data_IF_738889738649
#
_entry.id   IF_738889738649
#
_cell.length_a   1.000
_cell.length_b   1.000
_cell.length_c   1.000
_cell.angle_alpha   90.00
_cell.angle_beta   90.00
_cell.angle_gamma   90.00
#
_symmetry.space_group_name_H-M   'P 1'
#
loop_
_entity.id
_entity.type
_entity.pdbx_description
1 polymer ?
#
# COMPACT_ATOMS: atom_id res chain seq x y z
N UNK A 1 9.50 -14.58 -28.74
CA UNK A 1 8.70 -13.23 -29.05
C UNK A 1 9.70 -11.68 -28.95
N UNK A 2 10.51 -11.24 -28.34
CA UNK A 2 11.21 -10.27 -28.24
C UNK A 2 12.01 -9.53 -29.52
N UNK A 3 12.98 -10.85 -30.10
CA UNK A 3 13.71 -10.75 -31.11
C UNK A 3 12.77 -10.70 -32.58
N UNK A 4 11.76 -10.84 -32.54
CA UNK A 4 10.45 -10.66 -33.78
C UNK A 4 10.31 -9.75 -33.98
N UNK A 5 9.86 -8.95 -32.80
CA UNK A 5 9.80 -7.63 -32.68
C UNK A 5 10.89 -6.12 -33.42
N UNK A 6 11.58 -6.87 -33.00
CA UNK A 6 13.15 -6.14 -33.36
C UNK A 6 13.60 -5.24 -32.34
N UNK A 7 13.42 -5.67 -31.02
CA UNK A 7 14.09 -5.24 -29.88
C UNK A 7 15.50 -5.81 -29.56
N UNK A 8 15.86 -5.57 -29.31
CA UNK A 8 17.67 -5.83 -28.70
C UNK A 8 17.14 -6.68 -27.22
N UNK A 9 17.25 -7.96 -26.91
CA UNK A 9 17.20 -8.74 -25.74
C UNK A 9 18.65 -8.25 -25.11
N UNK A 10 18.13 -7.48 -23.99
CA UNK A 10 19.14 -7.25 -22.95
C UNK A 10 20.28 -8.33 -22.37
N UNK A 11 21.09 -8.23 -23.08
CA UNK A 11 22.24 -9.47 -22.58
C UNK A 11 22.63 -9.21 -20.88
N UNK A 12 21.95 -9.26 -20.23
CA UNK A 12 21.98 -9.90 -19.00
C UNK A 12 22.69 -10.56 -18.23
N UNK A 13 24.33 -10.22 -17.99
CA UNK A 13 25.03 -11.35 -17.18
C UNK A 13 24.48 -12.09 -15.95
N UNK A 14 24.40 -12.96 -15.86
CA UNK A 14 23.55 -13.79 -14.82
C UNK A 14 23.94 -13.08 -13.91
N UNK A 15 23.23 -12.40 -12.77
CA UNK A 15 23.52 -12.41 -11.71
C UNK A 15 24.05 -13.30 -10.86
N UNK A 16 25.56 -13.21 -10.11
CA UNK A 16 25.94 -14.23 -9.92
C UNK A 16 25.66 -14.37 -8.29
N UNK A 17 24.70 -15.14 -7.46
CA UNK A 17 24.20 -15.42 -6.29
C UNK A 17 24.97 -15.29 -5.41
N UNK A 18 26.11 -15.30 -5.59
CA UNK A 18 27.32 -15.52 -4.86
C UNK A 18 27.86 -13.67 -4.10
N UNK A 19 27.45 -12.75 -4.94
CA UNK A 19 27.20 -11.09 -4.72
C UNK A 19 26.47 -11.30 -3.33
N UNK A 20 25.43 -12.04 -2.68
CA UNK A 20 24.32 -11.81 -2.10
C UNK A 20 25.11 -12.77 -0.64
N UNK A 21 25.59 -13.23 -0.81
CA UNK A 21 26.28 -14.50 0.20
C UNK A 21 26.87 -13.88 1.94
N UNK A 22 27.76 -12.80 0.89
CA UNK A 22 28.14 -11.53 2.53
C UNK A 22 27.55 -10.51 3.06
N UNK A 23 26.45 -10.14 2.10
CA UNK A 23 25.40 -9.29 3.02
C UNK A 23 24.86 -9.66 4.23
N UNK A 24 24.78 -9.12 5.06
CA UNK A 24 24.11 -9.61 6.32
C UNK A 24 22.49 -9.57 5.85
N UNK A 25 21.53 -10.17 6.64
CA UNK A 25 20.49 -10.53 6.71
C UNK A 25 19.61 -9.45 6.48
N UNK A 26 18.37 -9.40 5.82
CA UNK A 26 17.57 -7.62 6.15
C UNK A 26 16.81 -8.19 7.50
N UNK A 27 16.99 -7.22 8.28
CA UNK A 27 15.31 -7.03 9.18
C UNK A 27 15.52 -5.52 8.58
N UNK A 28 13.91 -5.94 8.21
CA UNK A 28 13.08 -4.91 7.85
C UNK A 28 12.57 -4.51 9.61
N UNK A 29 12.64 -3.18 9.62
CA UNK A 29 12.40 -2.58 10.74
C UNK A 29 10.92 -2.75 11.01
N UNK A 30 10.49 -3.55 11.76
CA UNK A 30 9.06 -3.45 12.36
C UNK A 30 8.20 -2.26 13.32
N UNK A 31 7.53 -1.85 13.06
CA UNK A 31 6.79 -1.04 13.84
C UNK A 31 7.61 -0.72 14.84
N UNK A 32 7.13 -1.21 15.65
CA UNK A 32 7.79 -1.47 16.92
C UNK A 32 9.11 -1.11 16.97
N UNK A 33 10.32 -1.55 16.12
CA UNK A 33 11.93 -0.74 16.16
C UNK A 33 11.77 0.60 15.67
N UNK A 34 11.03 0.98 15.35
CA UNK A 34 11.36 2.64 14.75
C UNK A 34 10.24 3.22 16.19
N UNK A 35 9.61 2.44 16.55
CA UNK A 35 9.03 3.39 18.03
C UNK A 35 10.03 3.30 19.50
N UNK A 36 10.54 2.13 19.70
CA UNK A 36 11.51 1.63 20.59
C UNK A 36 12.59 2.59 20.98
N UNK A 37 13.05 3.40 20.16
CA UNK A 37 13.91 4.42 20.78
C UNK A 37 14.07 5.33 21.46
N UNK A 38 13.16 5.49 22.24
CA UNK A 38 13.37 6.20 23.24
C UNK A 38 14.46 5.29 24.90
N UNK A 39 15.45 6.51 24.52
CA UNK A 39 16.67 6.77 25.45
C UNK A 39 17.71 5.33 25.39
N UNK A 40 18.20 5.76 24.28
CA UNK A 40 20.00 5.80 24.03
C UNK A 40 20.53 7.13 24.57
N UNK A 41 21.22 7.20 25.78
CA UNK A 41 22.50 8.06 25.74
C UNK A 41 23.42 7.99 24.84
N UNK A 42 23.06 8.44 23.81
CA UNK A 42 24.18 9.44 22.38
C UNK A 42 24.10 11.18 22.38
N UNK A 43 25.48 11.25 23.10
CA UNK A 43 25.39 12.84 22.61
C UNK A 43 25.74 12.69 21.43
N UNK A 44 24.62 13.81 20.87
CA UNK A 44 24.73 14.28 19.53
C UNK A 44 23.97 15.41 18.99
N UNK A 45 24.81 16.21 19.20
CA UNK A 45 24.44 17.43 18.96
C UNK A 45 23.10 18.09 17.66
N UNK A 46 21.70 17.69 18.49
CA UNK A 46 20.62 17.94 17.63
C UNK A 46 20.63 19.51 17.60
N UNK A 47 20.83 20.54 16.72
CA UNK A 47 20.85 21.74 16.43
C UNK A 47 19.32 22.02 16.29
N UNK A 48 18.88 22.84 17.83
CA UNK A 48 17.41 22.86 17.80
C UNK A 48 17.60 24.35 17.35
N UNK A 49 17.01 24.65 16.27
CA UNK A 49 16.97 25.96 16.07
C UNK A 49 16.65 27.18 16.93
N UNK A 50 17.07 28.01 17.28
CA UNK A 50 16.92 28.86 18.45
C UNK A 50 15.14 29.63 18.85
N UNK A 51 14.31 28.66 18.01
CA UNK A 51 13.24 29.10 18.07
C UNK A 51 12.07 27.71 18.71
N UNK A 52 12.68 26.98 18.81
CA UNK A 52 12.10 25.46 19.34
C UNK A 52 11.75 24.95 17.99
N UNK A 53 11.77 25.05 16.51
CA UNK A 53 11.19 24.11 15.93
C UNK A 53 12.23 23.16 15.34
N UNK A 54 11.80 22.14 15.25
CA UNK A 54 12.76 20.74 14.57
C UNK A 54 12.64 21.48 13.32
N UNK A 55 14.26 21.03 12.64
CA UNK A 55 14.38 21.10 11.61
C UNK A 55 13.81 20.54 10.59
N UNK A 56 13.35 20.65 9.48
CA UNK A 56 12.69 19.87 8.22
C UNK A 56 14.01 17.88 7.99
N UNK A 57 15.28 18.41 8.04
CA UNK A 57 16.05 17.57 8.26
C UNK A 57 15.97 16.51 9.95
N UNK A 58 15.62 17.02 10.49
CA UNK A 58 15.02 16.41 11.71
C UNK A 58 14.00 15.65 12.19
N UNK A 59 13.00 16.16 11.54
CA UNK A 59 11.89 15.22 11.06
C UNK A 59 11.70 14.55 9.87
N UNK A 60 12.26 14.57 9.41
CA UNK A 60 12.73 13.71 8.22
C UNK A 60 13.47 12.39 8.52
N UNK A 61 14.85 12.78 9.56
CA UNK A 61 15.66 11.71 9.91
C UNK A 61 14.64 10.91 11.64
N UNK A 62 13.95 11.46 12.26
CA UNK A 62 12.99 10.83 12.97
C UNK A 62 12.47 9.54 12.44
N UNK A 63 11.47 9.81 11.08
CA UNK A 63 10.72 9.15 10.75
C UNK A 63 10.71 7.80 9.70
N UNK A 64 11.75 8.49 8.78
CA UNK A 64 12.34 7.58 7.59
C UNK A 64 13.66 6.86 7.96
N UNK A 65 14.53 6.85 9.09
CA UNK A 65 15.60 6.70 9.26
C UNK A 65 15.73 5.36 10.42
N UNK A 66 16.11 4.07 10.06
CA UNK A 66 16.55 3.77 11.02
C UNK A 66 17.99 3.28 10.87
N UNK A 67 18.79 2.60 12.31
CA UNK A 67 20.05 2.61 12.47
C UNK A 67 19.96 0.92 11.57
N UNK A 68 21.26 0.67 11.38
CA UNK A 68 21.71 -0.59 11.01
C UNK A 68 22.50 -1.72 12.22
N UNK A 69 22.48 -2.47 12.12
CA UNK A 69 23.52 -3.40 13.08
C UNK A 69 24.87 -2.85 12.97
N UNK A 70 25.02 -2.83 11.68
CA UNK A 70 26.32 -1.96 11.10
C UNK A 70 26.95 -1.19 11.74
N UNK A 71 27.55 -0.80 12.86
CA UNK A 71 28.00 1.08 13.14
C UNK A 71 28.50 1.88 12.23
N UNK A 72 27.92 3.18 12.19
CA UNK A 72 28.27 4.03 11.14
C UNK A 72 27.16 4.06 10.03
N UNK A 73 26.22 3.36 9.54
CA UNK A 73 25.61 3.04 8.49
C UNK A 73 24.10 3.41 8.99
N UNK A 74 22.83 3.69 8.37
CA UNK A 74 21.65 4.22 8.74
C UNK A 74 20.79 3.61 7.03
N UNK A 75 20.00 3.03 7.04
CA UNK A 75 18.77 2.54 6.10
C UNK A 75 17.44 3.52 6.12
N UNK A 76 17.60 4.31 4.92
CA UNK A 76 16.19 5.55 4.42
C UNK A 76 15.45 5.29 3.91
N UNK A 77 14.19 5.39 4.52
CA UNK A 77 13.16 5.42 3.89
C UNK A 77 12.53 6.34 3.23
N UNK A 78 12.23 6.53 1.54
CA UNK A 78 11.40 7.07 0.72
C UNK A 78 9.82 7.05 0.88
N UNK A 79 9.29 8.04 1.27
CA UNK A 79 8.16 8.10 1.08
C UNK A 79 7.33 8.07 0.01
N UNK A 80 6.68 7.39 -0.41
CA UNK A 80 5.81 7.79 -2.22
C UNK A 80 4.71 7.47 -1.81
N UNK A 81 4.03 8.72 -1.88
CA UNK A 81 2.70 8.77 -1.37
C UNK A 81 1.51 7.69 -2.68
N UNK A 82 1.04 6.87 -2.33
CA UNK A 82 0.13 5.98 -2.79
C UNK A 82 1.19 4.87 -3.69
N UNK A 83 2.28 4.60 -3.74
CA UNK A 83 3.81 4.41 -4.08
C UNK A 83 3.99 4.98 -5.49
N UNK A 84 3.55 6.21 -5.93
CA UNK A 84 3.50 6.64 -7.39
C UNK A 84 5.01 7.48 -7.06
N UNK A 85 5.75 7.23 -8.24
CA UNK A 85 6.70 7.95 -8.79
C UNK A 85 6.90 8.54 -10.36
N UNK A 86 7.16 9.75 -10.64
CA UNK A 86 7.61 9.79 -12.03
C UNK A 86 8.91 9.03 -12.87
N UNK A 87 9.07 9.15 -13.83
CA UNK A 87 9.93 8.45 -14.06
C UNK A 87 11.67 9.43 -13.61
N UNK A 88 11.20 10.53 -13.91
CA UNK A 88 12.55 11.30 -13.51
C UNK A 88 13.14 11.08 -11.95
N UNK A 89 11.85 10.99 -11.17
CA UNK A 89 12.28 10.14 -9.68
C UNK A 89 12.77 8.76 -9.62
N UNK A 90 12.43 8.27 -10.50
CA UNK A 90 12.91 6.63 -10.79
C UNK A 90 14.83 6.76 -10.92
N UNK A 91 15.16 8.08 -11.80
CA UNK A 91 16.26 7.81 -12.24
C UNK A 91 17.08 8.51 -10.83
N UNK A 92 16.14 9.62 -10.44
CA UNK A 92 16.99 10.06 -8.76
C UNK A 92 17.64 8.80 -7.76
N UNK A 93 16.66 7.84 -7.83
CA UNK A 93 16.36 6.71 -6.74
C UNK A 93 17.05 5.37 -7.43
N UNK A 94 17.57 5.31 -8.65
CA UNK A 94 18.61 4.64 -8.96
C UNK A 94 19.96 4.91 -8.86
N UNK A 95 20.14 6.17 -9.15
CA UNK A 95 21.53 7.04 -8.68
C UNK A 95 22.43 6.95 -7.52
N UNK A 96 20.78 7.57 -6.23
CA UNK A 96 21.23 7.50 -5.23
C UNK A 96 21.36 5.60 -4.30
N UNK A 97 20.45 4.95 -5.11
CA UNK A 97 20.96 3.76 -4.74
C UNK A 97 22.23 2.99 -4.73
N UNK A 98 22.57 3.53 -6.35
CA UNK A 98 24.04 3.29 -6.79
C UNK A 98 25.55 3.89 -6.04
N UNK A 99 25.13 5.25 -5.51
CA UNK A 99 26.13 6.08 -4.83
C UNK A 99 26.00 5.76 -3.21
N UNK A 100 25.25 5.54 -3.02
CA UNK A 100 25.01 4.84 -1.08
C UNK A 100 24.57 3.15 -1.10
N UNK A 101 24.46 2.55 -2.02
CA UNK A 101 23.66 0.92 -1.41
C UNK A 101 24.48 -0.02 -2.52
N UNK A 102 25.23 0.76 -3.48
CA UNK A 102 26.11 -0.29 -4.85
C UNK A 102 24.87 -0.79 -5.17
N UNK A 103 23.98 0.10 -5.98
CA UNK A 103 22.94 -0.42 -6.79
C UNK A 103 21.50 -1.22 -6.24
N UNK A 104 21.85 -1.24 -4.51
CA UNK A 104 20.75 -2.14 -4.26
C UNK A 104 19.33 -0.99 -3.93
N UNK A 105 18.08 -1.55 -4.09
CA UNK A 105 17.12 -1.03 -3.38
C UNK A 105 16.16 -1.75 -3.45
N UNK A 106 14.91 -1.29 -2.29
CA UNK A 106 14.23 -2.20 -1.54
C UNK A 106 12.96 -1.61 -1.82
N UNK A 107 11.92 -2.01 -2.02
CA UNK A 107 9.99 -1.74 -2.24
C UNK A 107 9.79 -2.29 -0.76
N UNK A 108 8.82 -2.03 -0.10
CA UNK A 108 8.17 -2.17 1.21
C UNK A 108 6.41 -2.80 0.70
N UNK A 109 5.81 -3.36 1.47
CA UNK A 109 4.65 -4.16 1.56
C UNK A 109 3.77 -2.48 2.06
N UNK A 110 4.41 -1.43 2.25
CA UNK A 110 3.68 -0.29 2.31
C UNK A 110 3.75 0.78 1.23
N UNK A 111 4.56 0.56 0.39
CA UNK A 111 4.59 1.27 -1.10
C UNK A 111 5.35 2.27 -1.02
N UNK A 112 6.66 1.54 -0.12
CA UNK A 112 7.51 3.02 -0.02
C UNK A 112 8.90 2.11 -0.59
N UNK A 113 9.71 3.14 -0.75
CA UNK A 113 11.21 2.32 -1.12
C UNK A 113 12.26 2.27 0.11
N UNK A 114 13.10 1.54 -0.24
CA UNK A 114 14.40 1.98 1.20
C UNK A 114 16.11 1.51 0.35
N UNK A 115 16.49 2.54 0.64
CA UNK A 115 17.76 2.78 0.49
C UNK A 115 18.63 2.32 1.68
N UNK A 116 19.70 1.10 1.75
CA UNK A 116 20.64 0.76 2.80
C UNK A 116 22.37 1.36 2.89
N UNK A 117 22.74 0.67 3.56
CA UNK A 117 24.26 1.90 4.00
C UNK A 117 24.73 2.77 3.53
N UNK A 118 23.80 3.74 4.19
CA UNK A 118 23.93 5.22 4.11
C UNK A 118 24.99 5.51 5.07
N UNK A 119 26.29 5.95 4.86
CA UNK A 119 27.06 6.50 5.95
C UNK A 119 26.10 7.74 6.86
N UNK A 120 26.10 7.44 8.13
CA UNK A 120 25.73 8.33 9.10
C UNK A 120 26.01 9.58 8.79
N UNK A 121 27.41 9.64 8.64
CA UNK A 121 27.87 11.17 8.28
C UNK A 121 27.88 12.04 7.43
N UNK A 122 26.84 11.16 5.85
CA UNK A 122 26.70 11.50 4.61
C UNK A 122 25.35 11.70 4.94
N UNK A 123 24.46 11.61 5.73
CA UNK A 123 22.71 11.66 5.62
C UNK A 123 22.27 12.92 5.94
N UNK A 124 22.50 13.96 5.66
CA UNK A 124 22.31 15.12 5.27
C UNK A 124 22.15 15.40 4.04
N UNK A 125 23.79 15.05 3.25
CA UNK A 125 23.71 14.98 2.13
C UNK A 125 22.64 14.33 0.97
N UNK A 126 22.32 13.13 1.42
CA UNK A 126 21.13 12.05 1.23
C UNK A 126 20.03 13.03 0.76
N UNK A 127 19.71 13.42 2.10
CA UNK A 127 18.39 14.23 2.24
C UNK A 127 18.30 15.33 1.62
N UNK A 128 19.50 15.81 1.57
CA UNK A 128 19.19 17.49 0.47
C UNK A 128 19.17 16.67 -0.71
N UNK A 129 19.54 15.82 -1.56
CA UNK A 129 19.41 15.79 -2.43
C UNK A 129 17.89 14.84 -2.82
N UNK A 130 17.33 14.32 -2.04
CA UNK A 130 15.49 13.62 -2.02
C UNK A 130 14.78 15.15 -2.17
N UNK A 131 15.49 16.02 -1.13
CA UNK A 131 14.57 17.09 -1.01
C UNK A 131 14.35 18.01 -2.41
N UNK A 132 15.74 18.20 -3.25
CA UNK A 132 15.29 18.29 -4.63
C UNK A 132 14.40 18.34 -5.73
N UNK A 133 14.26 16.29 -5.21
CA UNK A 133 13.06 15.62 -6.47
C UNK A 133 11.94 15.75 -5.73
N UNK A 134 11.70 15.94 -4.36
CA UNK A 134 10.36 16.07 -4.26
C UNK A 134 10.26 14.64 -3.81
N UNK A 135 10.88 13.73 -2.61
CA UNK A 135 11.55 13.00 -2.00
C UNK A 135 11.90 12.56 -0.73
N UNK A 136 11.77 13.73 -0.40
CA UNK A 136 12.28 13.99 0.92
C UNK A 136 11.09 14.25 2.01
N UNK A 137 10.13 13.98 2.20
CA UNK A 137 8.81 14.04 3.17
C UNK A 137 9.53 13.23 4.19
N UNK A 138 8.82 13.70 5.43
CA UNK A 138 9.06 12.77 6.83
C UNK A 138 7.62 11.87 6.45
N UNK A 139 7.40 11.13 7.53
CA UNK A 139 6.42 10.13 7.53
C UNK A 139 5.97 9.34 7.37
N UNK A 140 7.32 8.82 6.46
CA UNK A 140 7.09 7.23 6.31
C UNK A 140 6.90 5.95 6.97
N UNK A 141 5.84 4.89 6.93
CA UNK A 141 4.89 4.02 7.47
C UNK A 141 4.16 4.71 8.75
N UNK A 142 4.09 6.54 8.73
CA UNK A 142 2.95 6.59 10.04
C UNK A 142 1.99 6.68 8.97
N UNK A 143 0.57 7.17 9.69
CA UNK A 143 -1.13 7.45 9.29
C UNK A 143 -1.25 8.25 8.60
N UNK A 144 -0.07 9.53 8.07
CA UNK A 144 0.05 10.40 6.72
C UNK A 144 0.08 9.39 5.83
N UNK A 145 1.26 8.05 6.16
CA UNK A 145 1.42 7.59 4.59
C UNK A 145 0.18 6.72 4.47
N UNK A 146 -0.59 6.76 4.05
CA UNK A 146 -1.66 6.39 3.51
C UNK A 146 -1.35 5.40 1.51
N UNK A 147 -1.92 4.15 2.51
CA UNK A 147 -1.49 2.76 1.26
C UNK A 147 -2.87 2.93 0.94
N UNK A 148 -2.62 2.82 -0.91
CA UNK A 148 -4.04 2.76 -1.38
C UNK A 148 -3.46 1.89 -3.08
N UNK A 149 -4.50 1.07 -3.33
CA UNK A 149 -4.39 0.31 -4.39
C UNK A 149 -4.38 1.01 -6.08
N UNK A 150 -4.31 1.02 -6.81
CA UNK A 150 -4.63 1.83 -8.24
C UNK A 150 -6.29 2.22 -7.79
N UNK A 151 -6.83 1.23 -7.88
CA UNK A 151 -8.68 1.60 -7.75
C UNK A 151 -8.91 1.74 -9.14
N UNK A 152 -10.02 2.83 -9.29
CA UNK A 152 -10.62 3.27 -10.46
C UNK A 152 -9.38 3.53 -11.75
N UNK A 153 -8.25 4.53 -10.88
CA UNK A 153 -7.37 4.62 -11.99
C UNK A 153 -6.86 4.11 -13.27
N UNK A 154 -6.73 2.91 -12.50
CA UNK A 154 -6.01 1.91 -14.12
C UNK A 154 -6.40 0.26 -13.12
N UNK A 155 -7.00 0.31 -12.24
CA UNK A 155 -7.70 -1.29 -12.46
C UNK A 155 -9.00 -1.69 -12.91
N UNK A 156 -8.87 -2.52 -13.72
CA UNK A 156 -10.33 -2.95 -14.43
C UNK A 156 -11.15 -3.70 -13.36
N UNK A 157 -10.68 -4.06 -12.16
CA UNK A 157 -11.70 -4.55 -11.25
C UNK A 157 -11.83 -3.78 -10.13
N UNK A 158 -11.29 -2.20 -10.38
CA UNK A 158 -11.37 -1.01 -8.97
C UNK A 158 -13.04 -0.75 -9.64
N UNK A 159 -13.62 -0.83 -8.43
CA UNK A 159 -15.06 -0.42 -8.14
C UNK A 159 -14.87 1.07 -7.81
N UNK A 160 -13.92 1.53 -6.74
CA UNK A 160 -14.12 2.60 -6.22
C UNK A 160 -12.54 3.34 -6.76
N UNK A 161 -12.45 4.95 -6.34
CA UNK A 161 -10.90 5.96 -6.42
C UNK A 161 -10.61 5.45 -5.06
N UNK A 162 -9.82 4.63 -5.12
CA UNK A 162 -8.66 4.45 -3.80
C UNK A 162 -8.02 5.19 -3.66
N UNK A 163 -7.07 6.17 -4.30
CA UNK A 163 -6.48 6.68 -4.89
C UNK A 163 -6.60 8.36 -4.30
N UNK A 164 -7.91 8.89 -4.86
CA UNK A 164 -8.85 9.41 -4.65
C UNK A 164 -9.48 9.81 -3.15
N UNK A 165 -9.63 8.49 -2.61
CA UNK A 165 -10.23 8.38 -1.10
C UNK A 165 -8.83 8.86 0.24
N UNK A 166 -7.68 8.44 -0.77
CA UNK A 166 -6.43 8.82 -0.13
C UNK A 166 -6.31 10.30 0.07
N UNK A 167 -6.42 10.96 -1.15
CA UNK A 167 -6.41 12.21 -0.72
C UNK A 167 -6.96 12.98 0.10
N UNK A 168 -8.36 12.73 -0.12
CA UNK A 168 -9.43 13.11 0.83
C UNK A 168 -9.22 12.89 2.12
N UNK A 169 -8.70 12.19 2.49
CA UNK A 169 -8.34 11.28 3.83
C UNK A 169 -6.64 12.18 4.13
N UNK A 170 -5.85 12.61 3.38
CA UNK A 170 -4.95 13.44 3.70
C UNK A 170 -5.11 14.78 4.60
N UNK A 171 -6.55 15.06 3.96
CA UNK A 171 -7.07 16.69 4.75
C UNK A 171 -7.22 16.25 6.79
N UNK A 172 -7.65 14.89 6.70
CA UNK A 172 -7.47 14.03 8.33
C UNK A 172 -6.24 14.27 8.90
N UNK A 173 -5.28 13.40 7.84
CA UNK A 173 -3.94 13.56 8.58
C UNK A 173 -2.89 14.66 8.01
N UNK A 174 -3.06 15.58 7.92
CA UNK A 174 -1.80 16.34 6.99
C UNK A 174 -0.33 16.15 7.77
N UNK A 175 0.16 15.87 6.30
CA UNK A 175 1.61 15.71 6.56
C UNK A 175 2.82 16.62 7.58
N UNK A 176 3.32 15.68 8.19
CA UNK A 176 3.98 16.50 9.40
C UNK A 176 3.43 16.85 10.82
N UNK A 177 2.16 16.48 10.65
CA UNK A 177 1.00 17.74 11.47
C UNK A 177 0.46 16.64 12.48
N UNK A 178 0.63 15.38 12.20
CA UNK A 178 0.28 14.13 12.97
C UNK A 178 0.89 13.98 14.67
N UNK A 179 -0.29 13.54 15.30
CA UNK A 179 -0.27 14.30 16.97
C UNK A 179 0.67 12.59 17.44
N UNK A 180 1.35 12.38 18.21
CA UNK A 180 2.09 11.43 18.69
C UNK A 180 0.88 10.13 18.50
N UNK A 181 -0.34 10.48 19.47
CA UNK A 181 -1.31 9.37 19.52
C UNK A 181 -1.87 8.79 18.71
N UNK A 182 -1.55 9.33 16.91
CA UNK A 182 -1.93 8.83 15.91
C UNK A 182 -0.73 8.08 15.10
N UNK A 183 0.30 7.94 15.51
CA UNK A 183 1.67 7.47 15.36
C UNK A 183 1.92 5.58 14.70
N UNK A 184 1.38 5.19 15.37
CA UNK A 184 0.69 3.57 15.12
C UNK A 184 -0.37 3.53 14.56
N UNK A 185 -1.13 4.22 14.21
CA UNK A 185 -2.45 4.27 12.86
C UNK A 185 -1.99 3.90 11.70
N UNK A 186 -2.26 2.75 11.24
CA UNK A 186 -2.71 2.43 9.93
C UNK A 186 -3.93 2.72 8.79
N UNK A 187 -3.53 3.47 7.78
CA UNK A 187 -4.38 3.50 6.64
C UNK A 187 -4.59 2.79 5.66
N UNK A 188 -5.32 1.93 5.21
CA UNK A 188 -5.44 1.21 3.86
C UNK A 188 -6.43 1.14 3.15
N UNK A 189 -6.25 1.41 1.89
CA UNK A 189 -7.35 1.27 1.06
C UNK A 189 -7.59 0.58 -0.15
N UNK A 190 -8.19 -0.21 -0.63
CA UNK A 190 -8.89 -0.95 -1.40
C UNK A 190 -9.73 -0.64 -2.34
N UNK A 191 -9.99 -0.59 -3.89
CA UNK A 191 -10.57 -0.35 -4.25
C UNK A 191 -12.17 -0.98 -4.85
N UNK A 192 -11.73 -2.23 -3.97
CA UNK A 192 -12.53 -3.13 -4.15
C UNK A 192 -12.47 -4.55 -2.77
N UNK A 193 -12.77 -5.39 -2.67
CA UNK A 193 -12.50 -7.13 -1.94
C UNK A 193 -11.33 -7.21 -2.04
N UNK A 194 -11.17 -7.29 -3.18
CA UNK A 194 -9.41 -7.84 -3.52
C UNK A 194 -8.59 -7.64 -2.82
N UNK A 195 -8.91 -6.71 -1.76
CA UNK A 195 -8.05 -6.58 -0.34
C UNK A 195 -5.93 -5.66 -0.87
N UNK A 196 -6.05 -5.67 -2.18
CA UNK A 196 -4.22 -5.34 -2.64
C UNK A 196 -3.92 -4.36 -2.16
N UNK A 197 -4.46 -3.20 -1.63
CA UNK A 197 -3.91 -2.36 -0.42
C UNK A 197 -3.37 -3.16 1.09
N UNK A 198 -4.13 -4.71 0.80
CA UNK A 198 -4.14 -4.62 2.28
C UNK A 198 -5.46 -4.27 3.90
N UNK A 199 -6.09 -3.58 3.33
CA UNK A 199 -7.47 -2.98 4.19
C UNK A 199 -7.48 -3.94 5.42
N UNK A 200 -7.70 -5.48 5.78
CA UNK A 200 -7.90 -5.86 6.54
C UNK A 200 -6.96 -6.31 7.70
N UNK A 201 -5.43 -5.72 7.31
CA UNK A 201 -4.61 -5.47 8.52
C UNK A 201 -4.03 -4.08 9.02
N UNK A 202 -5.23 -3.13 8.51
CA UNK A 202 -4.44 -1.78 8.78
C UNK A 202 -5.78 -1.73 10.02
N UNK A 203 -5.18 -0.33 11.20
CA UNK A 203 -6.04 -0.32 12.05
C UNK A 203 -7.31 0.52 11.70
N UNK A 204 -7.33 1.20 10.50
CA UNK A 204 -8.75 2.07 9.75
C UNK A 204 -8.25 1.33 7.97
N UNK A 205 -9.13 0.32 7.69
CA UNK A 205 -8.75 -0.65 6.56
C UNK A 205 -10.33 0.05 6.05
N UNK A 206 -9.93 0.36 4.65
CA UNK A 206 -11.62 0.67 3.69
C UNK A 206 -11.39 -0.12 2.43
N UNK A 207 -12.49 -0.81 1.76
CA UNK A 207 -12.40 -1.09 0.64
C UNK A 207 -13.85 -0.59 -0.09
N UNK A 208 -13.53 -0.64 -1.14
CA UNK A 208 -14.95 0.00 -2.33
C UNK A 208 -15.86 -1.26 -2.48
N UNK A 209 -16.93 -0.38 -2.71
CA UNK A 209 -18.18 -1.71 -3.00
C UNK A 209 -19.38 -0.85 -3.60
N UNK A 210 -20.08 -1.08 -4.34
CA UNK A 210 -21.40 -0.47 -4.96
C UNK A 210 -23.03 -0.61 -4.27
N UNK A 211 -23.61 0.72 -4.20
CA UNK A 211 -24.73 0.17 -3.79
C UNK A 211 -26.03 1.17 -4.53
N UNK A 212 -26.66 0.09 -5.25
CA UNK A 212 -27.86 0.72 -6.28
C UNK A 212 -28.27 1.36 -5.08
N UNK A 213 -29.52 2.67 -5.54
CA UNK A 213 -30.07 3.32 -4.69
C UNK A 213 -31.59 4.11 -5.51
N UNK A 214 -32.27 3.25 -5.93
CA UNK A 214 -33.44 3.55 -7.14
C UNK A 214 -32.35 3.28 -8.32
N UNK A 215 -32.42 4.72 -9.26
CA UNK A 215 -31.51 4.65 -10.47
C UNK A 215 -30.51 5.14 -10.40
N UNK A 216 -29.94 5.55 -9.61
CA UNK A 216 -29.16 5.85 -9.10
C UNK A 216 -28.06 4.51 -8.49
N UNK A 217 -26.68 4.81 -8.29
CA UNK A 217 -25.80 4.01 -7.69
C UNK A 217 -24.51 4.89 -6.99
N UNK A 218 -24.37 4.85 -5.59
CA UNK A 218 -23.67 5.46 -4.97
C UNK A 218 -22.31 4.70 -4.58
N UNK A 219 -21.28 5.43 -4.25
CA UNK A 219 -19.99 4.79 -4.49
C UNK A 219 -19.83 4.49 -2.71
N UNK A 220 -19.87 3.65 -1.98
CA UNK A 220 -19.79 3.22 -0.42
C UNK A 220 -18.37 2.82 -0.18
N UNK A 221 -17.77 2.71 0.96
CA UNK A 221 -16.71 2.05 1.62
C UNK A 221 -17.02 1.24 2.46
N UNK A 222 -16.54 -0.06 2.65
CA UNK A 222 -16.45 -0.78 3.34
C UNK A 222 -15.62 -0.69 4.71
N UNK A 223 -16.15 -0.09 5.98
CA UNK A 223 -14.80 0.68 7.00
C UNK A 223 -14.62 -0.96 7.45
N UNK A 224 -13.59 -1.17 7.90
CA UNK A 224 -12.78 -2.37 8.70
C UNK A 224 -12.15 -1.75 9.52
N UNK A 225 -12.22 -2.27 11.27
CA UNK A 225 -11.23 -1.37 12.15
C UNK A 225 -10.74 -2.49 12.98
N UNK A 226 -9.57 -2.22 13.61
CA UNK A 226 -8.88 -3.04 14.56
C UNK A 226 -7.86 -3.99 13.84
N UNK A 227 -7.90 -4.41 12.87
CA UNK A 227 -6.81 -5.06 11.98
C UNK A 227 -4.87 -4.29 12.41
N UNK A 228 -4.16 -5.44 12.52
CA UNK A 228 -2.86 -5.07 12.74
C UNK A 228 -1.83 -5.84 12.55
N UNK A 229 -0.77 -6.65 12.46
CA UNK A 229 0.19 -7.38 12.50
C UNK A 229 1.60 -7.21 13.70
N UNK A 230 1.11 -6.69 14.51
CA UNK A 230 2.16 -6.38 15.16
C UNK A 230 1.86 -6.93 16.65
N UNK A 231 2.81 -7.73 16.96
CA UNK A 231 2.08 -8.90 18.48
C UNK A 231 1.59 -9.60 18.15
N UNK A 232 0.28 -10.15 18.47
CA UNK A 232 -0.41 -10.95 18.10
C UNK A 232 -1.62 -10.25 16.83
N UNK A 233 -1.09 -10.46 16.08
CA UNK A 233 -1.71 -9.99 14.23
C UNK A 233 -3.74 -10.24 14.34
N UNK A 234 -4.09 -9.75 14.12
CA UNK A 234 -5.73 -9.17 14.13
C UNK A 234 -5.80 -9.08 12.79
N UNK A 235 -7.04 -9.72 11.88
CA UNK A 235 -8.04 -8.91 11.00
C UNK A 235 -8.94 -7.75 11.72
N UNK A 236 -9.11 -7.02 11.15
CA UNK A 236 -9.80 -5.99 11.03
C UNK A 236 -11.09 -6.20 10.96
N UNK A 237 -12.14 -5.92 12.25
CA UNK A 237 -13.79 -5.95 11.58
C UNK A 237 -14.71 -5.13 10.78
N UNK A 238 -15.43 -5.79 9.95
CA UNK A 238 -16.53 -4.28 9.48
C UNK A 238 -17.20 -3.93 10.18
N UNK A 239 -16.95 -2.64 10.67
CA UNK A 239 -17.79 -1.85 11.10
C UNK A 239 -18.95 -1.14 10.58
N UNK A 240 -19.17 -0.51 9.65
CA UNK A 240 -20.62 0.44 9.00
C UNK A 240 -19.66 0.15 7.53
N UNK A 241 -20.90 0.33 6.46
CA UNK A 241 -20.73 1.52 5.37
C UNK A 241 -21.15 2.68 5.22
N UNK A 242 -19.90 3.14 4.91
CA UNK A 242 -20.07 4.84 4.52
C UNK A 242 -20.16 4.86 3.17
N UNK A 243 -20.82 6.10 2.98
CA UNK A 243 -20.70 6.86 1.33
C UNK A 243 -19.63 7.35 1.60
N UNK A 244 -19.09 7.06 -0.11
CA UNK A 244 -17.68 7.76 -0.30
C UNK A 244 -16.95 9.38 0.44
N UNK A 245 -18.29 9.89 0.05
CA UNK A 245 -18.72 11.32 0.41
C UNK A 245 -18.39 11.56 2.16
N UNK A 246 -18.43 11.12 2.49
CA UNK A 246 -18.81 10.49 4.44
C UNK A 246 -17.44 10.14 4.97
N UNK A 247 -16.97 9.29 4.13
CA UNK A 247 -15.96 8.78 5.20
C UNK A 247 -14.67 9.83 5.41
N UNK A 248 -14.44 10.98 4.71
CA UNK A 248 -13.48 11.51 5.98
C UNK A 248 -14.00 12.51 6.97
N UNK A 249 -14.96 12.65 7.11
CA UNK A 249 -15.63 13.09 8.59
C UNK A 249 -15.82 12.11 9.54
N UNK A 250 -16.42 10.69 8.95
CA UNK A 250 -16.55 9.80 9.47
C UNK A 250 -14.98 9.07 10.71
N UNK A 251 -14.10 9.30 9.85
CA UNK A 251 -12.57 9.01 9.99
C UNK A 251 -12.31 10.09 10.85
N UNK A 252 -12.55 11.39 10.79
CA UNK A 252 -12.47 12.50 11.82
C UNK A 252 -13.02 12.17 13.22
N UNK A 253 -14.14 11.89 12.73
CA UNK A 253 -15.46 12.18 13.88
C UNK A 253 -14.69 10.69 14.87
N UNK A 254 -14.17 9.16 14.43
CA UNK A 254 -13.87 8.07 14.88
C UNK A 254 -12.61 8.53 15.81
N UNK A 255 -11.55 9.56 15.26
CA UNK A 255 -10.09 10.20 16.36
C UNK A 255 -10.64 10.93 17.43
N UNK A 256 -12.23 11.98 17.05
CA UNK A 256 -12.35 12.56 18.30
C UNK A 256 -12.77 11.86 19.49
N UNK A 257 -13.59 10.39 18.76
CA UNK A 257 -14.56 9.59 20.05
C UNK A 257 -12.96 8.70 20.82
N UNK A 258 -12.60 8.55 19.99
CA UNK A 258 -10.98 8.06 20.64
C UNK A 258 -10.46 8.74 21.25
N UNK A 259 -10.05 10.24 21.50
CA UNK A 259 -9.71 11.09 22.16
C UNK A 259 -10.14 11.47 22.97
N UNK A 260 -11.77 11.30 23.15
CA UNK A 260 -12.67 12.34 23.89
C UNK A 260 -12.59 11.21 25.06
N UNK A 261 -12.61 9.31 24.67
CA UNK A 261 -12.78 8.80 25.71
C UNK A 261 -11.50 7.32 25.92
N UNK A 262 -10.20 7.40 25.45
CA UNK A 262 -9.23 7.07 25.18
C UNK A 262 -8.67 7.23 26.92
N UNK A 263 -8.29 5.50 27.49
CA UNK A 263 -7.43 5.68 28.50
C UNK A 263 -5.77 6.46 28.21
N UNK A 264 -5.17 6.93 29.74
CA UNK A 264 -3.78 7.76 29.19
C UNK A 264 -2.82 6.30 28.37
N UNK A 265 -2.26 6.63 27.80
CA UNK A 265 -1.06 5.63 27.33
C UNK A 265 -2.07 4.52 25.90
N UNK A 266 -3.16 4.71 26.03
CA UNK A 266 -3.89 3.90 25.23
C UNK A 266 -3.81 4.27 23.60
N UNK A 267 -3.26 3.20 22.91
CA UNK A 267 -3.24 3.67 21.30
C UNK A 267 -5.10 3.03 20.75
N UNK A 268 -4.88 3.65 19.59
CA UNK A 268 -6.49 3.82 18.70
C UNK A 268 -6.86 2.64 18.62
N UNK A 269 -5.34 1.61 18.50
CA UNK A 269 -5.33 -0.25 17.76
C UNK A 269 -6.04 -0.81 19.30
N UNK A 270 -5.66 -0.71 20.54
CA UNK A 270 -5.93 -1.21 21.91
C UNK A 270 -7.65 -0.70 22.25
N UNK A 271 -7.59 0.87 22.03
CA UNK A 271 -8.76 1.70 22.25
C UNK A 271 -9.93 1.11 21.68
N UNK A 272 -10.16 0.46 20.61
CA UNK A 272 -11.30 -0.32 19.24
C UNK A 272 -11.09 -1.45 20.12
N UNK A 273 -10.24 -2.05 20.78
CA UNK A 273 -9.87 -3.53 21.09
C UNK A 273 -10.91 -3.88 22.35
N UNK A 274 -11.04 -2.60 23.05
CA UNK A 274 -11.33 -2.48 24.42
C UNK A 274 -12.93 -1.95 24.30
N UNK A 275 -13.13 -1.12 23.45
CA UNK A 275 -14.47 -0.41 23.32
C UNK A 275 -15.84 -1.73 22.46
N UNK A 276 -14.88 -2.37 21.23
CA UNK A 276 -15.71 -2.94 20.39
C UNK A 276 -16.39 -2.10 19.46
N UNK A 277 -16.50 -2.76 18.16
CA UNK A 277 -16.75 -2.83 17.21
C UNK A 277 -18.12 -1.84 17.20
N UNK A 278 -19.01 -2.61 17.73
CA UNK A 278 -20.77 -2.06 18.21
C UNK A 278 -21.00 -0.52 18.79
N UNK A 279 -20.17 -0.46 19.82
CA UNK A 279 -20.29 0.89 20.08
C UNK A 279 -19.69 2.16 19.36
N UNK A 280 -18.14 2.04 18.83
CA UNK A 280 -17.64 2.18 17.30
C UNK A 280 -18.94 2.55 15.91
N UNK A 281 -19.39 1.48 15.84
CA UNK A 281 -20.95 1.70 14.56
C UNK A 281 -22.01 2.37 15.15
N UNK A 282 -22.07 2.84 16.05
CA UNK A 282 -22.96 3.25 16.88
C UNK A 282 -22.66 4.76 16.52
N UNK A 283 -21.56 5.45 16.92
CA UNK A 283 -20.98 6.55 17.05
C UNK A 283 -20.79 7.25 15.25
N UNK A 284 -20.97 5.99 14.48
CA UNK A 284 -20.77 6.30 12.96
C UNK A 284 -21.73 5.64 12.26
N UNK A 285 -22.84 5.68 12.46
CA UNK A 285 -24.60 5.61 12.47
C UNK A 285 -25.01 6.95 11.31
N UNK A 286 -24.46 7.68 12.38
CA UNK A 286 -25.27 8.99 11.66
C UNK A 286 -24.15 9.47 10.01
N UNK A 287 -23.26 9.22 9.85
CA UNK A 287 -22.59 9.41 7.56
C UNK A 287 -22.51 8.04 7.46
N UNK A 288 -23.45 7.21 8.21
CA UNK A 288 -23.83 5.84 6.98
C UNK A 288 -25.00 6.45 5.57
N UNK A 289 -25.62 7.66 6.55
CA UNK A 289 -26.71 8.29 5.78
C UNK A 289 -26.59 8.85 4.25
N UNK A 290 -26.97 8.20 2.65
CA UNK A 290 -27.00 8.73 1.52
C UNK A 290 -28.27 9.40 0.97
N UNK A 291 -28.36 10.76 1.25
CA UNK A 291 -29.56 11.80 0.84
C UNK A 291 -30.08 11.25 -0.29
N UNK A 292 -31.41 11.50 -0.63
CA UNK A 292 -31.95 11.33 -2.05
C UNK A 292 -30.67 12.46 -3.16
N UNK A 293 -30.30 11.76 -4.64
CA UNK A 293 -30.31 12.47 -5.38
C UNK A 293 -30.80 13.78 -6.10
N UNK A 294 -31.47 14.31 -5.66
CA UNK A 294 -32.07 15.22 -5.96
C UNK A 294 -31.01 16.71 -5.19
N UNK A 295 -31.60 15.80 -3.46
CA UNK A 295 -31.15 16.85 -2.59
C UNK A 295 -29.87 16.71 -2.42
N UNK A 296 -28.64 15.88 -2.71
CA UNK A 296 -27.29 15.86 -2.76
C UNK A 296 -26.61 15.37 -4.07
N UNK A 297 -26.42 15.46 -5.31
CA UNK A 297 -26.28 14.52 -6.04
C UNK A 297 -24.67 14.27 -6.00
N UNK A 298 -24.03 14.75 -5.07
CA UNK A 298 -22.28 15.05 -4.72
C UNK A 298 -21.92 13.45 -4.14
N UNK A 299 -23.18 12.69 -3.66
CA UNK A 299 -23.13 11.54 -3.06
C UNK A 299 -23.29 10.44 -4.03
N UNK A 300 -23.30 10.36 -5.09
CA UNK A 300 -23.21 9.66 -6.28
C UNK A 300 -22.01 9.85 -7.55
N UNK A 301 -21.30 10.24 -6.74
CA UNK A 301 -19.62 10.56 -7.08
C UNK A 301 -18.89 10.26 -6.71
N UNK A 302 -18.35 9.68 -7.02
CA UNK A 302 -16.75 9.26 -6.34
C UNK A 302 -15.35 10.34 -6.37
N UNK A 303 -14.36 9.94 -5.65
CA UNK A 303 -13.39 11.15 -5.32
C UNK A 303 -13.02 11.08 -6.44
N UNK A 304 -12.63 12.32 -7.20
CA UNK A 304 -12.34 12.59 -8.29
C UNK A 304 -12.66 12.18 -9.87
N UNK A 305 -14.03 11.60 -9.52
CA UNK A 305 -14.60 10.89 -10.59
C UNK A 305 -15.47 12.30 -11.22
N UNK A 306 -15.19 12.43 -12.41
CA UNK A 306 -16.12 13.80 -13.36
C UNK A 306 -17.79 13.14 -13.59
N UNK A 307 -17.56 11.89 -13.64
CA UNK A 307 -19.01 11.38 -14.24
C UNK A 307 -19.70 10.87 -12.28
N UNK A 308 -21.19 10.31 -12.75
CA UNK A 308 -21.43 9.88 -11.94
C UNK A 308 -21.21 8.61 -11.77
N UNK A 309 -21.13 7.90 -10.90
CA UNK A 309 -21.03 6.30 -10.32
C UNK A 309 -21.67 5.56 -10.98
N UNK A 310 -21.41 4.31 -11.55
CA UNK A 310 -21.81 3.18 -12.43
C UNK A 310 -21.11 2.19 -11.93
N UNK A 311 -21.85 0.90 -12.03
CA UNK A 311 -21.44 -0.41 -11.09
C UNK A 311 -21.44 -0.97 -12.76
N UNK A 312 -20.54 -0.45 -14.36
CA UNK A 312 -20.97 -1.00 -15.53
C UNK A 312 -19.45 -1.49 -15.91
N UNK A 313 -19.28 -2.92 -16.42
CA UNK A 313 -17.96 -3.34 -17.21
C UNK A 313 -17.01 -3.35 -16.25
N UNK A 314 -16.73 -4.12 -15.61
CA UNK A 314 -15.30 -4.33 -15.19
C UNK A 314 -14.37 -4.92 -15.81
N UNK A 315 -13.37 -4.55 -16.32
CA UNK A 315 -12.19 -4.76 -17.03
C UNK A 315 -11.71 -6.18 -16.33
N UNK A 316 -10.71 -6.50 -17.11
CA UNK A 316 -8.99 -7.15 -16.63
C UNK A 316 -8.50 -6.18 -15.36
N UNK A 317 -8.24 -7.01 -14.58
CA UNK A 317 -7.63 -6.28 -13.28
C UNK A 317 -5.96 -5.81 -13.69
N UNK A 318 -5.52 -5.18 -13.03
CA UNK A 318 -3.83 -5.08 -13.11
C UNK A 318 -3.52 -6.27 -12.69
N UNK A 319 -3.79 -7.38 -11.61
CA UNK A 319 -3.31 -8.53 -11.24
C UNK A 319 -3.49 -9.11 -12.69
N UNK A 320 -3.21 -8.76 -14.20
CA UNK A 320 -2.90 -9.24 -15.46
C UNK A 320 -1.86 -10.57 -14.99
N UNK A 321 -1.14 -10.71 -14.08
CA UNK A 321 -0.50 -11.97 -13.99
C UNK A 321 -1.26 -13.45 -13.75
N UNK A 322 -2.88 -13.19 -13.36
CA UNK A 322 -3.31 -14.12 -12.92
C UNK A 322 -4.11 -14.56 -13.81
N UNK A 323 -3.75 -13.77 -15.19
CA UNK A 323 -4.45 -14.28 -16.20
C UNK A 323 -3.99 -14.62 -17.34
N UNK A 324 -2.08 -14.55 -17.04
CA UNK A 324 -1.06 -15.02 -17.75
C UNK A 324 -0.79 -16.42 -16.87
N UNK A 325 -1.23 -16.56 -15.32
CA UNK A 325 -0.91 -17.75 -15.14
C UNK A 325 -1.70 -18.71 -15.36
N UNK A 326 -3.38 -18.63 -15.59
CA UNK A 326 -4.12 -18.88 -16.64
C UNK A 326 -4.12 -20.00 -17.97
N UNK A 327 -3.64 -18.75 -18.50
CA UNK A 327 -3.61 -19.13 -20.29
C UNK A 327 -2.15 -20.07 -19.93
N UNK A 328 -0.86 -19.71 -19.08
CA UNK A 328 0.25 -20.63 -19.17
C UNK A 328 -0.62 -22.42 -18.20
N UNK A 329 -0.88 -22.32 -17.40
CA UNK A 329 -1.86 -23.03 -17.14
C UNK A 329 -2.55 -24.36 -17.80
N UNK A 330 -3.48 -23.71 -19.18
CA UNK A 330 -4.22 -23.83 -19.59
C UNK A 330 -3.36 -24.23 -20.80
N UNK A 331 -1.77 -23.58 -21.15
CA UNK A 331 -1.23 -24.46 -21.91
C UNK A 331 -0.31 -25.77 -21.76
N UNK A 332 0.03 -25.56 -20.33
CA UNK A 332 0.50 -26.53 -19.87
C UNK A 332 -0.15 -27.76 -19.92
N UNK A 333 -1.43 -27.64 -19.87
CA UNK A 333 -2.90 -28.60 -19.81
C UNK A 333 -3.29 -29.36 -21.06
N UNK A 334 -2.92 -28.47 -22.48
CA UNK A 334 -2.84 -28.53 -23.73
C UNK A 334 -1.16 -29.64 -24.15
N UNK A 335 -0.32 -28.90 -23.49
CA UNK A 335 0.88 -30.16 -23.71
C UNK A 335 0.39 -31.47 -23.60
N UNK A 336 0.01 -31.52 -22.02
CA UNK A 336 0.07 -32.87 -21.34
C UNK A 336 -1.10 -33.29 -22.05
N UNK A 337 -2.31 -32.97 -22.28
CA UNK A 337 -3.10 -33.59 -23.12
C UNK A 337 -2.63 -34.59 -24.77
N UNK A 338 -1.75 -33.04 -25.43
CA UNK A 338 -0.80 -34.06 -26.58
C UNK A 338 0.08 -34.83 -26.29
N UNK A 339 0.63 -34.44 -25.11
CA UNK A 339 1.91 -35.30 -24.79
C UNK A 339 1.15 -36.97 -24.72
N UNK A 340 -0.05 -37.00 -24.12
CA UNK A 340 -0.75 -38.60 -23.86
C UNK A 340 -1.64 -38.69 -25.20
N UNK A 341 -1.79 -37.90 -26.18
CA UNK A 341 -2.07 -38.57 -27.09
C UNK A 341 -1.06 -39.13 -27.96
N UNK A 342 -0.11 -38.42 -27.95
CA UNK A 342 0.60 -39.40 -28.84
C UNK A 342 1.62 -40.38 -27.89
N UNK A 343 1.42 -40.91 -26.89
CA UNK A 343 1.44 -42.29 -26.45
C UNK A 343 0.49 -43.04 -26.76
N UNK A 344 -0.97 -42.49 -26.94
CA UNK A 344 -1.75 -43.36 -27.13
C UNK A 344 -1.61 -43.94 -29.19
N UNK A 345 -1.22 -42.94 -29.73
CA UNK A 345 -1.21 -43.30 -31.08
C UNK A 345 0.10 -44.67 -30.96
N UNK A 346 0.98 -44.45 -29.98
CA UNK A 346 2.65 -45.00 -29.59
C UNK A 346 1.54 -47.11 -29.79
N UNK A 347 0.45 -46.72 -29.00
CA UNK A 347 0.04 -47.87 -28.56
C UNK A 347 -1.06 -48.43 -29.26
N UNK A 348 -1.18 -48.09 -30.88
CA UNK A 348 -2.52 -47.69 -31.09
C UNK A 348 -4.14 -47.83 -30.80
N UNK A 349 -3.78 -46.84 -29.75
CA UNK A 349 -5.06 -46.60 -29.18
C UNK A 349 -5.88 -45.45 -30.06
N UNK A 350 -5.93 -45.36 -30.87
CA UNK A 350 -6.25 -44.15 -32.22
C UNK A 350 -7.85 -43.17 -31.83
N UNK A 351 -8.56 -43.99 -31.23
CA UNK A 351 -10.06 -43.46 -30.65
C UNK A 351 -10.05 -42.02 -29.98
N UNK A 352 -8.84 -42.92 -28.66
CA UNK A 352 -8.43 -42.56 -27.22
C UNK A 352 -7.66 -41.32 -27.30
N UNK A 353 -6.84 -41.37 -28.45
CA UNK A 353 -5.52 -40.01 -29.12
C UNK A 353 -6.62 -39.16 -29.72
N UNK A 354 -7.19 -39.56 -30.58
CA UNK A 354 -8.28 -38.43 -30.93
C UNK A 354 -8.95 -37.64 -30.38
N UNK A 355 -9.60 -38.21 -29.09
CA UNK A 355 -10.30 -37.30 -27.81
C UNK A 355 -9.58 -36.33 -26.93
N UNK A 356 -7.68 -37.07 -26.75
CA UNK A 356 -7.27 -36.48 -26.12
C UNK A 356 -6.27 -35.03 -26.88
N UNK A 357 -6.08 -35.06 -28.66
CA UNK A 357 -5.77 -34.57 -29.58
C UNK A 357 -6.90 -33.13 -29.45
N UNK A 358 -8.30 -33.56 -29.33
CA UNK A 358 -9.78 -32.68 -29.33
C UNK A 358 -9.36 -31.87 -27.91
N UNK A 359 -9.41 -32.76 -26.94
CA UNK A 359 -8.86 -31.78 -25.21
C UNK A 359 -7.99 -31.01 -25.33
N UNK A 360 -7.31 -30.68 -26.30
CA UNK A 360 -6.03 -29.93 -25.91
C UNK A 360 -6.19 -28.92 -26.77
N UNK A 361 -7.05 -28.46 -27.56
CA UNK A 361 -7.37 -27.50 -28.50
C UNK A 361 -8.51 -26.87 -28.01
N UNK A 362 -9.25 -27.01 -27.11
CA UNK A 362 -9.89 -26.40 -26.36
C UNK A 362 -9.59 -26.02 -25.24
#
# INVERSE_FOLDING_TARGET
AYAAMGYAVPTHEPITLLEYADAPPLIMPTKAGVLSNGHGNGSGDGAVSLNGQVSAFQAWRRTNVVPQRQAGFVTAAIKLPMGDLTGDQMWVVADLAERYSNGNIRTTINQNMVIRWIPEGRLEEFYQELMQHSLGDPGAELVEDIIACPGTDTCGLGITSSKGMARALAEVFPAGQVPEDLRDVSVKISGCHNSCAQHHIATIGLHGVGKRLGEHTAPPYELHLGGHVDGTPKIGQLAVKLPAKSVPAAVRHLVDVYRRDRKSGESLQLFIARVGKNVLKDELIPYTIVPPYEQDSTYYYDWEGEAEFVLEDLGPGECAGGALEMIDDRMLEADQELYQAKLLVEKHQYALSVNKSYRAVL
#
